data_IF_438765311049
#
_entry.id   IF_438765311049
#
_cell.length_a   1.000
_cell.length_b   1.000
_cell.length_c   1.000
_cell.angle_alpha   90.00
_cell.angle_beta   90.00
_cell.angle_gamma   90.00
#
_symmetry.space_group_name_H-M   'P 1'
#
loop_
_entity.id
_entity.type
_entity.pdbx_description
1 polymer ?
#
# COMPACT_ATOMS: atom_id res chain seq x y z
N UNK A 1 16.13 -4.94 5.11
CA UNK A 1 14.80 -6.27 5.04
C UNK A 1 13.53 -6.07 4.78
N UNK A 2 13.12 -5.03 5.72
CA UNK A 2 11.70 -5.40 6.24
C UNK A 2 10.87 -4.24 4.83
N UNK A 3 11.33 -3.18 4.82
CA UNK A 3 10.60 -2.45 3.35
C UNK A 3 10.48 -3.15 2.22
N UNK A 4 11.93 -3.94 2.09
CA UNK A 4 11.42 -5.12 1.06
C UNK A 4 10.87 -5.75 0.59
N UNK A 5 10.45 -6.32 1.63
CA UNK A 5 9.18 -7.33 2.34
C UNK A 5 8.05 -6.68 2.33
N UNK A 6 7.48 -5.35 2.94
CA UNK A 6 6.26 -4.79 2.66
C UNK A 6 6.06 -4.34 0.80
N UNK A 7 7.38 -3.73 0.41
CA UNK A 7 7.20 -3.48 -1.06
C UNK A 7 6.90 -5.15 -1.66
N UNK A 8 7.34 -6.05 -1.81
CA UNK A 8 6.20 -7.16 -2.70
C UNK A 8 5.45 -7.51 -1.83
N UNK A 9 5.20 -7.14 -0.73
CA UNK A 9 3.58 -7.75 -0.25
C UNK A 9 2.43 -6.82 -1.13
N UNK A 10 3.12 -5.32 -1.59
CA UNK A 10 2.56 -4.58 -2.31
C UNK A 10 2.33 -4.28 -3.75
N UNK A 11 3.59 -5.22 -4.25
CA UNK A 11 3.58 -5.24 -5.82
C UNK A 11 2.52 -6.97 -5.95
N UNK A 12 2.53 -8.22 -4.79
CA UNK A 12 1.28 -8.90 -4.92
C UNK A 12 0.26 -8.19 -4.64
N UNK A 13 -0.43 -7.24 -3.85
CA UNK A 13 -1.29 -6.69 -3.97
C UNK A 13 -1.67 -6.17 -5.36
N UNK A 14 -1.12 -5.44 -5.75
CA UNK A 14 -1.42 -4.75 -7.34
C UNK A 14 -1.55 -5.71 -8.19
N UNK A 15 -0.77 -6.63 -8.06
CA UNK A 15 -1.57 -7.85 -9.02
C UNK A 15 -2.75 -8.61 -8.76
N UNK A 16 -3.23 -8.56 -7.50
CA UNK A 16 -4.16 -8.98 -7.47
C UNK A 16 -5.71 -7.45 -8.31
N UNK A 17 -5.12 -6.80 -7.84
CA UNK A 17 -5.76 -5.45 -7.97
C UNK A 17 -6.16 -5.67 -9.68
N UNK A 18 -5.26 -5.39 -10.47
CA UNK A 18 -5.20 -5.77 -12.05
C UNK A 18 -6.04 -7.06 -12.15
N UNK A 19 -5.46 -8.38 -11.74
CA UNK A 19 -6.50 -9.22 -12.32
C UNK A 19 -8.09 -9.41 -11.95
N UNK A 20 -8.55 -8.10 -10.81
CA UNK A 20 -9.42 -8.60 -10.68
C UNK A 20 -10.50 -6.82 -11.31
N UNK A 21 -9.48 -6.15 -12.28
CA UNK A 21 -9.89 -5.08 -12.91
C UNK A 21 -10.26 -4.35 -11.94
N UNK A 22 -9.68 -4.16 -10.81
CA UNK A 22 -10.59 -3.27 -9.15
C UNK A 22 -10.02 -1.92 -9.69
N UNK A 23 -8.67 -1.54 -10.25
CA UNK A 23 -7.82 -0.59 -10.47
C UNK A 23 -8.65 0.39 -11.05
N UNK A 24 -9.62 0.24 -12.10
CA UNK A 24 -10.68 0.68 -13.22
C UNK A 24 -11.72 1.33 -12.73
N UNK A 25 -12.17 0.17 -11.43
CA UNK A 25 -13.82 -0.03 -11.06
C UNK A 25 -13.63 0.87 -9.68
N UNK A 26 -13.09 0.95 -9.15
CA UNK A 26 -12.37 2.26 -7.76
C UNK A 26 -11.28 2.80 -8.30
N UNK A 27 -11.28 4.06 -9.03
CA UNK A 27 -10.58 4.60 -9.39
C UNK A 27 -10.46 5.91 -8.93
N UNK A 28 -11.46 6.81 -7.80
CA UNK A 28 -11.33 7.89 -7.36
C UNK A 28 -10.61 7.66 -6.22
N UNK A 29 -10.14 8.90 -5.38
CA UNK A 29 -9.15 9.03 -4.35
C UNK A 29 -9.47 10.30 -3.91
N UNK A 30 -9.55 10.96 -2.06
CA UNK A 30 -9.40 9.88 -1.37
C UNK A 30 -10.22 8.57 -1.22
N UNK A 31 -11.87 8.87 -1.40
CA UNK A 31 -12.18 8.28 -1.13
C UNK A 31 -12.83 7.10 -2.45
N UNK A 32 -13.39 5.62 -1.66
CA UNK A 32 -13.69 4.90 -2.60
C UNK A 32 -15.48 4.86 -2.63
N UNK A 33 -16.07 4.17 -3.50
CA UNK A 33 -17.41 4.43 -3.46
C UNK A 33 -18.41 5.85 -2.77
N UNK A 34 -17.81 6.68 -2.58
CA UNK A 34 -18.15 7.71 -2.26
C UNK A 34 -17.90 8.03 -0.23
N UNK A 35 -16.77 6.70 -0.07
CA UNK A 35 -16.72 6.79 1.60
C UNK A 35 -14.85 6.46 2.02
N UNK A 36 -14.49 6.64 3.09
CA UNK A 36 -12.90 6.47 3.07
C UNK A 36 -13.01 4.57 3.19
N UNK A 37 -13.78 4.01 3.88
CA UNK A 37 -14.06 2.94 4.08
C UNK A 37 -15.20 2.76 3.59
N UNK A 38 -14.94 1.56 2.18
CA UNK A 38 -16.40 1.57 1.68
C UNK A 38 -16.64 0.27 2.48
N UNK A 39 -18.39 0.23 2.03
CA UNK A 39 -19.40 -0.71 2.05
C UNK A 39 -19.22 -1.73 1.98
N UNK A 40 -19.73 -3.35 2.25
CA UNK A 40 -19.88 -4.45 1.26
C UNK A 40 -18.33 -5.08 1.14
N UNK A 41 -17.45 -5.04 2.15
CA UNK A 41 -15.79 -5.45 2.19
C UNK A 41 -15.84 -6.82 2.32
N UNK A 42 -16.96 -7.53 2.88
CA UNK A 42 -17.04 -8.73 3.61
C UNK A 42 -18.49 -9.69 3.00
N UNK A 43 -18.87 -9.08 1.84
CA UNK A 43 -19.86 -9.58 1.16
C UNK A 43 -20.03 -10.87 0.85
N UNK A 44 -19.05 -11.60 0.19
CA UNK A 44 -18.52 -13.05 0.09
C UNK A 44 -18.39 -14.20 1.52
N UNK A 45 -18.99 -15.18 1.09
CA UNK A 45 -19.02 -16.24 1.87
C UNK A 45 -18.34 -17.39 1.57
N UNK A 46 -17.27 -18.04 2.25
CA UNK A 46 -16.54 -17.66 3.39
C UNK A 46 -15.92 -16.40 3.46
N UNK A 47 -15.80 -15.49 4.62
CA UNK A 47 -15.56 -13.76 5.07
C UNK A 47 -13.47 -13.59 3.96
N UNK A 48 -12.87 -15.14 4.11
CA UNK A 48 -11.76 -15.05 3.55
C UNK A 48 -11.39 -14.40 2.24
N UNK A 49 -12.40 -15.33 1.52
CA UNK A 49 -12.76 -15.14 -0.01
C UNK A 49 -12.70 -13.62 -0.70
N UNK A 50 -13.23 -12.74 -0.06
CA UNK A 50 -13.16 -11.33 -0.41
C UNK A 50 -11.67 -10.52 -0.42
N UNK A 51 -10.63 -11.29 0.52
CA UNK A 51 -9.66 -10.81 0.03
C UNK A 51 -8.66 -10.79 -1.22
N UNK A 52 -9.60 -12.08 -1.82
CA UNK A 52 -8.93 -12.43 -3.32
C UNK A 52 -9.77 -12.05 -4.43
N UNK A 53 -11.35 -11.83 -3.92
CA UNK A 53 -12.11 -12.41 -5.05
C UNK A 53 -13.05 -10.94 -5.02
N UNK A 54 -13.04 -10.18 -3.92
CA UNK A 54 -13.79 -8.87 -3.71
C UNK A 54 -13.32 -8.06 -4.44
N UNK A 55 -13.23 -7.21 -5.87
CA UNK A 55 -12.36 -5.92 -6.33
C UNK A 55 -12.80 -5.04 -5.43
N UNK A 56 -13.83 -4.87 -4.74
CA UNK A 56 -13.65 -3.56 -3.92
C UNK A 56 -12.57 -3.74 -2.45
N UNK A 57 -13.00 -4.67 -1.94
CA UNK A 57 -11.64 -5.37 -0.90
C UNK A 57 -10.41 -5.30 -1.59
N UNK A 58 -10.41 -5.88 -2.72
CA UNK A 58 -8.98 -5.99 -3.10
C UNK A 58 -8.45 -4.88 -3.09
N UNK A 59 -9.02 -3.91 -3.56
CA UNK A 59 -8.53 -2.49 -4.11
C UNK A 59 -8.59 -1.51 -2.64
N UNK A 60 -9.11 -2.00 -2.07
CA UNK A 60 -9.21 -1.27 -0.43
C UNK A 60 -7.72 -1.42 -0.18
N UNK A 61 -7.66 -3.04 0.27
CA UNK A 61 -6.44 -3.31 1.10
C UNK A 61 -4.99 -2.85 0.80
N UNK A 62 -5.27 -2.82 -0.99
CA UNK A 62 -3.48 -2.77 -1.86
C UNK A 62 -3.35 -1.02 -1.10
N UNK A 63 -4.43 -0.03 -1.70
CA UNK A 63 -4.59 1.60 -0.97
C UNK A 63 -3.91 1.15 0.42
N UNK A 64 -4.51 0.48 1.66
CA UNK A 64 -3.80 0.47 3.10
C UNK A 64 -2.68 0.22 3.20
N UNK A 65 -2.16 -0.73 2.09
CA UNK A 65 -0.72 -1.44 1.45
C UNK A 65 0.37 0.14 1.48
N UNK A 66 -0.35 0.55 0.07
CA UNK A 66 0.39 1.76 -0.08
C UNK A 66 0.91 2.88 0.74
N UNK A 67 -0.16 3.44 1.94
CA UNK A 67 -0.03 4.53 3.03
C UNK A 67 0.97 3.52 4.18
N UNK A 68 0.57 2.20 4.04
CA UNK A 68 1.87 1.87 4.85
C UNK A 68 3.03 1.64 4.64
N UNK A 69 3.13 1.28 3.55
CA UNK A 69 4.63 1.34 2.54
C UNK A 69 5.33 2.81 2.98
N UNK A 70 4.61 3.92 2.28
CA UNK A 70 5.02 4.93 2.38
C UNK A 70 5.07 5.80 3.49
N UNK A 71 4.45 5.41 5.03
CA UNK A 71 4.86 5.74 6.03
C UNK A 71 5.94 5.00 6.82
N UNK A 72 6.40 4.08 6.65
CA UNK A 72 7.25 3.23 6.75
C UNK A 72 8.32 3.49 6.05
N UNK A 73 8.12 3.87 5.04
CA UNK A 73 9.80 4.53 3.71
C UNK A 73 9.80 5.98 4.32
N UNK A 74 8.70 6.94 4.99
CA UNK A 74 9.16 8.19 5.35
C UNK A 74 9.69 8.25 6.80
N UNK A 75 9.33 7.38 7.77
CA UNK A 75 9.96 7.11 8.91
C UNK A 75 11.21 6.49 8.69
N UNK A 76 11.01 5.30 7.87
CA UNK A 76 13.08 5.11 7.61
C UNK A 76 14.33 5.91 7.31
N UNK A 77 13.27 7.16 6.02
CA UNK A 77 14.28 8.08 6.26
C UNK A 77 14.60 9.39 7.13
N UNK A 78 13.38 9.53 8.33
CA UNK A 78 13.94 10.90 8.59
C UNK A 78 14.63 9.52 9.66
N UNK A 79 14.07 8.78 10.35
CA UNK A 79 14.98 8.05 11.06
C UNK A 79 16.53 7.97 11.56
N UNK A 80 16.37 7.91 9.66
CA UNK A 80 18.51 7.26 9.62
C UNK A 80 18.77 8.99 9.21
N UNK A 81 17.90 9.99 9.14
CA UNK A 81 19.07 11.19 8.47
C UNK A 81 18.86 11.86 10.00
N UNK A 82 18.25 11.10 11.00
CA UNK A 82 18.45 11.66 12.41
C UNK A 82 19.82 10.93 13.23
N UNK A 83 19.77 9.81 13.01
CA UNK A 83 20.58 9.03 13.44
C UNK A 83 22.10 8.89 13.08
N UNK A 84 22.40 8.92 11.42
CA UNK A 84 23.44 9.12 10.79
C UNK A 84 23.42 10.05 9.66
N UNK A 85 23.66 11.60 10.35
CA UNK A 85 23.52 12.65 9.32
C UNK A 85 25.04 12.70 8.80
N UNK A 86 24.63 13.40 7.32
CA UNK A 86 25.75 13.52 6.43
C UNK A 86 26.25 12.26 6.07
N UNK A 87 25.71 11.26 6.19
CA UNK A 87 26.31 10.03 5.72
C UNK A 87 25.37 9.78 4.21
N UNK A 88 26.04 8.29 3.78
CA UNK A 88 25.98 8.04 2.27
C UNK A 88 24.27 7.14 2.32
N UNK A 89 23.91 6.74 3.75
CA UNK A 89 22.90 5.88 4.28
C UNK A 89 21.84 6.96 4.19
N UNK A 90 22.13 7.50 5.08
CA UNK A 90 20.74 8.93 5.27
C UNK A 90 20.80 9.77 3.89
N UNK A 91 22.02 10.05 2.60
CA UNK A 91 21.21 10.01 1.58
C UNK A 91 20.31 9.04 0.83
N UNK A 92 20.60 7.97 0.82
CA UNK A 92 20.30 7.20 -0.21
C UNK A 92 18.71 7.28 0.55
N UNK A 93 18.41 6.86 1.83
CA UNK A 93 17.53 6.97 2.61
C UNK A 93 16.68 8.34 2.15
N UNK A 94 16.69 8.87 1.72
CA UNK A 94 16.31 9.92 1.31
C UNK A 94 15.78 9.72 0.07
N UNK A 95 16.59 9.62 -0.71
CA UNK A 95 16.41 9.66 -2.21
C UNK A 95 15.50 7.83 -2.30
N UNK A 96 15.17 6.86 -1.86
CA UNK A 96 14.15 6.11 -1.67
C UNK A 96 13.27 6.19 -1.40
N UNK A 97 13.42 7.41 -0.24
CA UNK A 97 11.90 7.72 0.11
C UNK A 97 10.84 8.94 -1.26
N UNK A 98 11.96 9.59 -1.68
CA UNK A 98 11.54 10.57 -2.91
C UNK A 98 10.82 9.45 -3.70
N UNK A 99 11.41 8.10 -4.51
CA UNK A 99 11.12 7.23 -5.26
C UNK A 99 9.66 6.44 -4.76
N UNK A 100 9.37 6.06 -3.48
CA UNK A 100 8.28 6.13 -3.03
C UNK A 100 6.67 7.18 -3.30
#
# INVERSE_FOLDING_TARGET
GFIVLLALIQIYLGGLVAGLDAGMSYNTWPLMDGRIVPGDLLILDPAWRNVFENPKTVQFIHRLGAYTVFAVALWHMIATRRRLPGSTHARRATLLFVLV
#
